data_IF_932470600969
#
_entry.id   IF_932470600969
#
_cell.length_a   1.000
_cell.length_b   1.000
_cell.length_c   1.000
_cell.angle_alpha   90.00
_cell.angle_beta   90.00
_cell.angle_gamma   90.00
#
_symmetry.space_group_name_H-M   'P 1'
#
loop_
_entity.id
_entity.type
_entity.pdbx_description
1 polymer ?
#
# COMPACT_ATOMS: atom_id res chain seq x y z
N UNK A 1 21.12 24.70 19.36
CA UNK A 1 20.38 23.43 19.62
C UNK A 1 19.28 23.14 18.83
N UNK A 2 19.79 21.76 17.63
CA UNK A 2 18.93 21.47 16.70
C UNK A 2 17.49 20.98 17.74
N UNK A 3 16.28 21.53 17.46
CA UNK A 3 15.03 20.30 18.05
C UNK A 3 15.13 19.09 17.44
N UNK A 4 15.06 18.28 18.24
CA UNK A 4 15.07 16.83 17.79
C UNK A 4 14.20 16.46 17.11
N UNK A 5 14.18 16.07 15.69
CA UNK A 5 12.77 15.85 15.13
C UNK A 5 12.14 14.58 15.44
N UNK A 6 12.64 14.05 17.09
CA UNK A 6 11.25 13.33 16.99
C UNK A 6 10.74 13.45 18.49
N UNK A 7 9.76 12.90 18.56
CA UNK A 7 8.25 14.09 19.09
C UNK A 7 8.42 12.61 20.64
N UNK A 8 8.25 13.01 21.60
CA UNK A 8 8.22 11.94 23.18
C UNK A 8 6.82 12.20 23.62
N UNK A 9 5.81 10.90 23.61
CA UNK A 9 4.27 11.23 23.68
C UNK A 9 4.56 10.55 25.35
N UNK A 10 4.09 11.63 25.78
CA UNK A 10 3.86 11.17 27.76
C UNK A 10 2.35 10.95 27.98
N UNK A 11 1.69 10.96 27.20
CA UNK A 11 0.17 10.81 27.39
C UNK A 11 -0.52 9.78 26.24
N UNK A 12 -1.33 9.04 26.57
CA UNK A 12 -2.51 8.07 25.97
C UNK A 12 -3.48 8.72 25.20
N UNK A 13 -3.20 9.92 25.59
CA UNK A 13 -4.65 10.70 24.75
C UNK A 13 -3.67 12.00 23.68
N UNK A 14 -2.24 11.72 23.74
CA UNK A 14 -1.67 12.45 22.38
C UNK A 14 -1.99 11.60 21.34
N UNK A 15 -2.46 10.09 21.67
CA UNK A 15 -1.99 9.17 19.83
C UNK A 15 -3.40 8.32 20.31
N UNK A 16 -3.58 7.45 19.21
CA UNK A 16 -4.99 6.86 18.55
C UNK A 16 -3.80 5.65 18.57
N UNK A 17 -4.59 4.14 19.11
CA UNK A 17 -3.66 2.88 18.28
C UNK A 17 -4.68 2.57 17.03
N UNK A 18 -3.83 2.06 16.21
CA UNK A 18 -4.25 1.42 15.10
C UNK A 18 -3.70 0.54 14.53
N UNK A 19 -4.51 -0.20 13.39
CA UNK A 19 -3.60 -0.76 12.44
C UNK A 19 -3.51 -0.14 11.05
N UNK A 20 -2.32 -0.28 10.23
CA UNK A 20 -1.75 0.18 9.04
C UNK A 20 -2.10 -0.43 8.40
N UNK A 21 -2.02 -0.40 7.00
CA UNK A 21 -1.57 -1.01 5.79
C UNK A 21 -0.34 0.23 5.07
N UNK A 22 1.28 -0.88 4.95
CA UNK A 22 2.05 -0.40 3.95
C UNK A 22 2.15 -1.00 2.49
N UNK A 23 1.67 0.11 1.39
CA UNK A 23 1.78 -0.86 0.09
C UNK A 23 2.79 -1.83 -0.16
N UNK A 24 4.11 -1.98 1.22
CA UNK A 24 5.09 -2.77 0.58
C UNK A 24 4.84 -3.94 1.61
N UNK A 25 4.14 -4.23 2.39
CA UNK A 25 3.59 -5.32 3.33
C UNK A 25 2.41 -5.76 3.30
N UNK A 26 2.55 -7.18 3.12
CA UNK A 26 1.28 -8.12 3.33
C UNK A 26 0.34 -8.42 4.50
N UNK A 27 0.80 -7.92 5.41
CA UNK A 27 0.48 -7.98 6.78
C UNK A 27 0.33 -6.29 7.42
N UNK A 28 -0.57 -6.29 7.96
CA UNK A 28 -1.06 -5.29 8.74
C UNK A 28 -0.11 -4.59 9.97
N UNK A 29 0.57 -3.14 10.47
CA UNK A 29 1.39 -3.22 11.01
C UNK A 29 0.96 -2.69 12.39
N UNK A 30 1.04 -2.78 13.53
CA UNK A 30 0.49 -2.16 14.29
C UNK A 30 0.90 -0.91 14.87
N UNK A 31 0.69 0.28 14.67
CA UNK A 31 0.71 1.60 14.72
C UNK A 31 0.16 2.61 15.68
N UNK A 32 0.48 3.97 15.12
CA UNK A 32 -0.21 4.50 16.19
C UNK A 32 -0.43 5.83 15.29
N UNK A 33 -1.69 6.74 15.63
CA UNK A 33 -1.72 7.95 14.72
C UNK A 33 -1.68 8.90 15.94
N UNK A 34 -0.92 10.06 14.95
CA UNK A 34 -0.71 11.39 15.86
C UNK A 34 -0.78 12.44 14.86
N UNK A 35 -1.94 12.99 15.06
CA UNK A 35 -2.51 14.09 14.17
C UNK A 35 -3.16 13.44 12.99
N UNK A 36 -2.76 13.98 11.95
CA UNK A 36 -2.84 13.11 10.72
C UNK A 36 -2.02 11.96 9.86
N UNK A 37 -1.01 11.57 10.93
CA UNK A 37 0.19 11.24 10.53
C UNK A 37 0.13 9.22 10.96
N UNK A 38 0.85 9.21 10.47
CA UNK A 38 0.67 7.57 11.22
C UNK A 38 1.72 6.86 10.97
N UNK A 39 2.17 6.14 12.44
CA UNK A 39 3.49 5.40 12.95
C UNK A 39 3.44 4.37 12.96
N UNK A 40 4.30 3.23 12.43
CA UNK A 40 4.78 2.39 12.65
C UNK A 40 5.29 1.02 13.81
N UNK A 41 5.15 0.66 14.63
CA UNK A 41 6.02 -0.46 16.12
C UNK A 41 7.44 -0.15 14.90
N UNK A 42 8.54 0.16 15.52
CA UNK A 42 9.65 -0.71 14.97
C UNK A 42 10.11 -1.59 16.01
N UNK A 43 10.23 -1.06 17.21
CA UNK A 43 10.80 -1.87 18.00
C UNK A 43 10.19 -1.36 19.90
N UNK A 44 10.55 -2.32 20.53
CA UNK A 44 10.23 -1.67 22.11
C UNK A 44 11.23 -2.07 22.52
N UNK A 45 11.91 -1.06 23.94
CA UNK A 45 13.27 -1.65 24.21
C UNK A 45 13.40 -1.12 25.50
N UNK A 46 13.46 -2.13 26.44
CA UNK A 46 13.48 -1.55 28.12
C UNK A 46 14.02 -0.36 28.30
N UNK A 47 15.22 0.21 28.24
CA UNK A 47 16.12 1.23 28.56
C UNK A 47 15.87 2.54 27.56
N UNK A 48 15.81 3.75 28.44
CA UNK A 48 14.90 4.74 27.63
C UNK A 48 16.32 5.78 27.16
N UNK A 49 17.60 5.36 27.57
CA UNK A 49 18.06 6.35 27.25
C UNK A 49 18.92 5.51 25.62
N UNK A 50 19.01 4.44 25.59
CA UNK A 50 19.11 3.38 24.53
C UNK A 50 17.89 3.72 23.52
N UNK A 51 16.75 4.11 23.74
CA UNK A 51 15.38 4.52 22.83
C UNK A 51 15.71 6.02 22.13
N UNK A 52 16.24 7.04 22.64
CA UNK A 52 16.89 7.92 22.40
C UNK A 52 17.90 7.86 21.79
N UNK A 53 18.79 7.42 21.76
CA UNK A 53 20.24 7.20 21.04
C UNK A 53 19.29 6.49 19.60
N UNK A 54 18.82 5.39 19.72
CA UNK A 54 18.24 4.81 18.65
C UNK A 54 17.31 5.86 18.03
N UNK A 55 16.12 7.05 18.01
CA UNK A 55 15.42 7.88 17.82
C UNK A 55 16.84 8.75 17.21
N UNK A 56 17.95 9.42 17.80
CA UNK A 56 18.44 10.65 17.20
C UNK A 56 19.20 9.13 15.71
N UNK A 57 19.89 8.71 15.93
CA UNK A 57 20.33 8.15 14.81
C UNK A 57 19.03 7.53 13.90
N UNK A 58 18.01 7.04 13.71
CA UNK A 58 16.75 7.25 12.62
C UNK A 58 16.88 8.82 12.42
N UNK A 59 16.83 9.62 13.17
CA UNK A 59 16.18 11.05 12.69
C UNK A 59 17.49 11.54 11.83
N UNK A 60 18.86 10.89 12.24
CA UNK A 60 20.24 11.43 11.05
C UNK A 60 19.94 10.66 9.92
N UNK A 61 19.35 9.51 9.65
CA UNK A 61 18.60 9.00 8.29
C UNK A 61 18.06 9.90 7.77
N UNK A 62 17.10 10.42 8.20
CA UNK A 62 15.99 11.13 7.96
C UNK A 62 14.38 11.33 8.15
N UNK A 63 14.68 9.77 8.85
CA UNK A 63 13.36 8.99 9.89
C UNK A 63 12.56 10.32 10.22
N UNK A 64 10.93 10.51 10.68
CA UNK A 64 10.55 10.67 11.44
C UNK A 64 10.26 9.81 12.50
N UNK A 65 10.59 10.31 13.96
CA UNK A 65 10.23 9.20 14.79
C UNK A 65 9.01 9.59 15.76
N UNK A 66 8.54 9.19 16.82
CA UNK A 66 7.60 9.24 18.07
C UNK A 66 8.24 8.03 18.56
N UNK A 67 8.20 8.83 20.08
CA UNK A 67 8.64 7.82 21.01
C UNK A 67 7.43 7.70 21.60
N UNK A 68 6.93 6.65 22.78
CA UNK A 68 6.27 5.94 23.60
C UNK A 68 6.34 5.37 24.82
N UNK A 69 6.01 5.73 26.00
CA UNK A 69 6.39 4.74 27.62
C UNK A 69 5.22 3.74 27.46
N UNK A 70 5.74 2.53 27.65
CA UNK A 70 5.13 0.87 27.64
C UNK A 70 5.86 0.98 29.31
N UNK A 71 4.41 -0.88 29.43
CA UNK A 71 5.24 -1.09 30.66
C UNK A 71 6.68 -1.83 30.77
N UNK A 72 7.01 -2.05 29.37
CA UNK A 72 8.14 -2.88 29.31
C UNK A 72 9.36 -1.55 28.48
N UNK A 73 9.14 -0.73 28.70
CA UNK A 73 10.27 0.25 28.48
C UNK A 73 9.68 1.50 27.43
N UNK A 74 10.47 1.51 26.23
CA UNK A 74 9.97 2.65 25.47
C UNK A 74 9.69 2.05 24.04
N UNK A 75 8.46 2.40 23.40
CA UNK A 75 8.49 1.88 22.27
C UNK A 75 9.13 2.92 21.34
N UNK A 76 9.67 2.58 20.17
CA UNK A 76 9.97 3.36 19.00
C UNK A 76 9.06 3.71 17.64
N UNK A 77 8.18 4.34 17.33
CA UNK A 77 7.65 4.36 15.99
C UNK A 77 8.15 5.24 15.18
N UNK A 78 8.01 4.64 13.46
CA UNK A 78 8.46 5.72 12.78
C UNK A 78 7.16 5.49 11.63
N UNK A 79 7.51 7.51 11.55
CA UNK A 79 6.97 7.82 10.28
C UNK A 79 6.43 6.41 9.16
N UNK A 80 5.38 6.23 8.92
CA UNK A 80 5.05 5.65 7.84
C UNK A 80 4.56 6.81 6.63
N UNK A 81 4.63 7.32 5.62
CA UNK A 81 4.13 8.18 4.14
C UNK A 81 3.27 7.46 4.01
N UNK A 82 3.25 6.36 3.53
CA UNK A 82 2.48 5.19 2.64
C UNK A 82 1.46 4.73 2.94
N UNK A 83 1.79 4.73 4.67
CA UNK A 83 0.51 4.03 5.80
C UNK A 83 -0.66 4.33 5.29
N UNK A 84 -1.78 4.16 5.41
CA UNK A 84 -3.29 3.93 5.57
C UNK A 84 -3.76 3.24 6.46
N UNK A 85 -5.04 3.63 6.69
CA UNK A 85 -6.80 2.94 7.23
C UNK A 85 -7.24 1.65 6.59
N UNK A 86 -7.39 0.90 6.78
CA UNK A 86 -8.68 -0.04 6.38
C UNK A 86 -9.53 0.41 6.65
N UNK A 87 -10.11 1.59 6.34
CA UNK A 87 -11.34 2.30 6.56
C UNK A 87 -12.96 0.73 6.79
N UNK A 88 -13.45 0.57 7.49
CA UNK A 88 -14.68 -0.26 7.95
C UNK A 88 -15.36 0.97 7.67
N UNK A 89 -16.12 0.68 6.03
CA UNK A 89 -16.82 2.02 5.50
C UNK A 89 -18.36 1.01 5.59
N UNK A 90 -18.91 1.74 6.94
CA UNK A 90 -20.58 1.92 7.13
C UNK A 90 -20.72 2.88 6.08
N UNK A 91 -21.82 2.75 4.67
CA UNK A 91 -22.14 3.30 4.07
C UNK A 91 -23.23 3.90 5.06
N UNK A 92 -23.54 5.68 5.04
CA UNK A 92 -24.33 5.91 5.18
C UNK A 92 -24.22 7.51 3.84
N UNK A 93 -25.19 7.74 2.45
CA UNK A 93 -25.60 8.63 1.89
C UNK A 93 -25.58 10.72 2.44
N UNK A 94 -25.91 10.95 1.12
CA UNK A 94 -26.27 10.58 0.22
C UNK A 94 -25.37 11.73 -1.39
N UNK A 95 -26.02 10.79 -2.23
CA UNK A 95 -26.34 11.25 -3.87
C UNK A 95 -25.42 12.89 -4.69
N UNK A 96 -24.24 12.71 -5.39
CA UNK A 96 -24.24 13.47 -6.38
C UNK A 96 -23.99 12.75 -7.59
N UNK A 97 -24.37 13.22 -9.03
CA UNK A 97 -25.05 12.20 -9.70
C UNK A 97 -23.38 11.92 -10.20
N UNK A 98 -23.25 10.43 -11.19
CA UNK A 98 -22.17 9.64 -11.63
C UNK A 98 -21.73 10.17 -12.80
N UNK A 99 -20.85 10.99 -13.08
CA UNK A 99 -19.67 11.57 -14.30
C UNK A 99 -18.62 10.09 -14.10
N UNK A 100 -19.22 8.69 -14.82
CA UNK A 100 -18.32 7.89 -15.44
C UNK A 100 -17.83 7.39 -14.20
N UNK A 101 -18.13 6.51 -13.57
CA UNK A 101 -17.09 5.08 -12.43
C UNK A 101 -16.26 4.40 -13.72
N UNK A 102 -15.25 4.70 -13.92
CA UNK A 102 -13.91 3.49 -14.25
C UNK A 102 -14.12 2.18 -13.66
N UNK A 103 -15.20 1.71 -13.66
CA UNK A 103 -15.21 0.16 -13.48
C UNK A 103 -14.20 -0.97 -14.09
N UNK A 104 -13.26 -1.02 -13.50
CA UNK A 104 -12.55 -2.02 -13.90
C UNK A 104 -12.67 -2.89 -14.05
N UNK A 105 -13.03 -3.59 -15.31
CA UNK A 105 -13.94 -4.45 -15.74
C UNK A 105 -12.95 -5.67 -15.85
N UNK A 106 -13.75 -6.66 -15.34
CA UNK A 106 -13.40 -8.24 -14.90
C UNK A 106 -13.73 -8.47 -16.42
N UNK A 107 -12.71 -8.74 -17.02
CA UNK A 107 -13.37 -9.46 -18.50
C UNK A 107 -13.13 -10.91 -18.27
N UNK A 108 -13.98 -11.55 -18.95
CA UNK A 108 -14.49 -13.18 -19.40
C UNK A 108 -13.48 -13.64 -20.14
N UNK A 109 -13.16 -14.93 -19.90
CA UNK A 109 -12.58 -15.76 -21.41
C UNK A 109 -12.20 -15.75 -22.46
N UNK A 110 -13.49 -15.05 -22.96
CA UNK A 110 -13.50 -14.66 -24.25
C UNK A 110 -13.13 -13.72 -24.82
N UNK A 111 -12.57 -12.87 -24.08
CA UNK A 111 -12.18 -11.22 -24.29
C UNK A 111 -11.13 -10.71 -24.05
N UNK A 112 -10.00 -11.91 -24.32
CA UNK A 112 -8.27 -12.09 -24.48
C UNK A 112 -8.23 -12.94 -24.93
N UNK A 113 -6.76 -13.05 -25.19
CA UNK A 113 -6.02 -13.91 -25.69
C UNK A 113 -4.47 -13.87 -24.95
N UNK A 114 -4.33 -15.07 -24.21
CA UNK A 114 -2.85 -15.42 -23.29
C UNK A 114 -1.85 -15.57 -24.36
N UNK A 115 -1.08 -14.83 -24.72
CA UNK A 115 0.62 -14.55 -24.93
C UNK A 115 1.42 -14.68 -24.13
N UNK A 116 2.71 -13.86 -25.00
CA UNK A 116 3.77 -13.66 -24.34
C UNK A 116 4.72 -12.33 -24.97
N UNK A 117 5.07 -11.74 -24.25
CA UNK A 117 5.32 -10.52 -24.79
C UNK A 117 6.97 -9.86 -24.20
N UNK A 118 7.95 -9.43 -25.21
CA UNK A 118 8.80 -8.71 -24.38
C UNK A 118 8.90 -7.29 -24.44
N UNK A 119 9.62 -6.51 -23.41
CA UNK A 119 9.40 -5.29 -23.15
C UNK A 119 10.70 -4.80 -23.33
N UNK A 120 11.09 -3.75 -23.62
CA UNK A 120 12.62 -3.34 -23.77
C UNK A 120 13.31 -3.35 -22.79
N UNK A 121 12.66 -2.77 -21.64
CA UNK A 121 13.43 -2.46 -19.95
C UNK A 121 13.09 -4.37 -18.95
N UNK A 122 12.57 -5.39 -20.14
CA UNK A 122 12.66 -6.56 -19.05
C UNK A 122 13.64 -7.69 -20.23
N UNK A 123 14.69 -8.07 -19.61
CA UNK A 123 15.49 -9.16 -20.58
C UNK A 123 14.94 -10.18 -20.65
N UNK A 124 13.52 -10.76 -20.04
CA UNK A 124 12.92 -12.25 -19.95
C UNK A 124 11.33 -11.97 -20.40
N UNK A 125 10.73 -12.61 -21.54
CA UNK A 125 9.12 -12.60 -22.32
C UNK A 125 8.61 -12.53 -20.29
N UNK A 126 7.46 -11.82 -20.59
CA UNK A 126 6.74 -12.05 -19.76
C UNK A 126 4.95 -12.31 -20.09
N UNK A 127 4.37 -13.25 -19.46
CA UNK A 127 3.18 -13.61 -19.51
C UNK A 127 2.02 -12.45 -19.74
N UNK A 128 1.68 -12.70 -20.46
CA UNK A 128 0.15 -11.57 -20.67
C UNK A 128 -0.75 -11.66 -21.50
N UNK A 129 -1.79 -10.95 -21.67
CA UNK A 129 -2.47 -11.00 -22.77
C UNK A 129 -2.88 -10.13 -23.52
N UNK A 130 -3.23 -10.47 -24.32
CA UNK A 130 -3.99 -9.40 -25.49
C UNK A 130 -5.55 -8.93 -25.56
N UNK A 131 -5.59 -7.87 -25.45
CA UNK A 131 -7.22 -7.35 -25.73
C UNK A 131 -7.09 -6.62 -26.37
N UNK A 132 -8.01 -6.47 -28.01
CA UNK A 132 -8.04 -5.38 -29.03
C UNK A 132 -6.51 -5.02 -29.50
N UNK A 133 -5.69 -5.69 -29.75
CA UNK A 133 -4.62 -5.48 -30.02
C UNK A 133 -3.52 -4.57 -29.32
N UNK A 134 -3.57 -4.55 -27.86
CA UNK A 134 -3.09 -4.25 -27.01
C UNK A 134 -2.45 -5.31 -26.07
N UNK A 135 -1.48 -4.98 -25.64
CA UNK A 135 -0.91 -6.07 -24.38
C UNK A 135 -0.83 -5.30 -23.42
N UNK A 136 -1.08 -6.23 -21.61
CA UNK A 136 -0.91 -6.54 -20.65
C UNK A 136 -0.19 -7.48 -20.35
N UNK A 137 0.86 -7.31 -19.74
CA UNK A 137 1.86 -7.76 -18.50
C UNK A 137 1.02 -8.82 -17.15
N UNK A 138 1.36 -9.87 -17.02
CA UNK A 138 0.77 -10.26 -15.60
C UNK A 138 1.46 -9.35 -14.65
N UNK A 139 0.65 -9.18 -13.94
CA UNK A 139 1.23 -8.31 -12.19
C UNK A 139 1.17 -9.11 -11.19
N UNK A 140 -0.38 -9.48 -10.95
CA UNK A 140 -0.01 -10.53 -9.49
C UNK A 140 -1.26 -11.25 -9.95
N UNK A 141 -1.65 -12.63 -8.79
CA UNK A 141 -2.85 -13.03 -8.48
C UNK A 141 -3.14 -12.50 -7.31
N UNK A 142 -4.65 -12.42 -6.86
CA UNK A 142 -5.19 -11.59 -5.62
C UNK A 142 -6.39 -12.96 -5.87
N UNK A 143 -6.76 -13.30 -4.24
CA UNK A 143 -7.33 -14.64 -4.22
C UNK A 143 -9.19 -14.00 -3.72
N UNK A 144 -9.15 -12.27 -3.80
CA UNK A 144 -10.14 -11.25 -3.37
C UNK A 144 -10.93 -10.72 -3.99
N UNK A 145 -11.69 -10.37 -4.50
CA UNK A 145 -12.25 -9.72 -5.39
C UNK A 145 -12.43 -8.08 -5.54
N UNK A 146 -12.56 -7.84 -4.20
CA UNK A 146 -12.59 -6.84 -3.68
C UNK A 146 -11.26 -5.61 -3.41
N UNK A 147 -10.82 -6.61 -3.39
CA UNK A 147 -9.19 -6.03 -3.32
C UNK A 147 -8.38 -5.84 -4.42
N UNK A 148 -8.60 -6.87 -5.70
CA UNK A 148 -8.19 -7.02 -6.92
C UNK A 148 -8.70 -5.79 -7.35
N UNK A 149 -10.32 -4.98 -7.52
CA UNK A 149 -10.86 -4.31 -7.92
C UNK A 149 -10.18 -3.25 -7.55
N UNK A 150 -9.95 -3.04 -5.93
CA UNK A 150 -8.69 -1.46 -5.27
C UNK A 150 -7.64 -1.59 -5.92
N UNK A 151 -6.91 -2.61 -5.79
CA UNK A 151 -5.26 -2.68 -6.78
C UNK A 151 -5.69 -1.95 -7.78
N UNK A 152 -6.66 -2.59 -8.87
CA UNK A 152 -7.22 -2.17 -10.02
C UNK A 152 -7.17 -0.45 -10.63
N UNK A 153 -8.00 -0.26 -9.24
CA UNK A 153 -8.64 1.64 -9.26
C UNK A 153 -7.33 2.31 -8.79
N UNK A 154 -6.58 1.70 -7.67
CA UNK A 154 -5.12 2.65 -7.52
C UNK A 154 -4.43 2.70 -8.56
N UNK A 155 -3.64 1.35 -9.52
CA UNK A 155 -3.43 1.49 -10.51
C UNK A 155 -3.60 2.48 -11.38
N UNK A 156 -4.93 2.69 -11.89
CA UNK A 156 -5.66 3.33 -12.73
C UNK A 156 -5.39 4.88 -12.18
N UNK A 157 -5.81 5.44 -11.17
CA UNK A 157 -5.63 6.36 -10.47
C UNK A 157 -4.11 6.98 -10.42
N UNK A 158 -3.36 6.00 -10.29
CA UNK A 158 -1.43 6.27 -10.77
C UNK A 158 -1.26 6.40 -12.19
N UNK A 159 -1.69 5.96 -12.84
CA UNK A 159 -2.41 6.52 -14.53
C UNK A 159 -1.80 5.21 -15.15
N UNK A 160 -1.91 4.12 -14.84
CA UNK A 160 -1.35 2.87 -15.81
C UNK A 160 -2.56 2.60 -15.93
N UNK A 161 -2.99 1.76 -17.00
CA UNK A 161 -4.18 1.09 -17.63
C UNK A 161 -4.41 -0.48 -17.06
N UNK A 162 -5.06 -0.62 -16.34
CA UNK A 162 -5.46 -2.16 -15.81
C UNK A 162 -6.87 -2.57 -15.98
N UNK A 163 -6.41 -4.28 -16.31
CA UNK A 163 -7.61 -5.16 -16.75
C UNK A 163 -7.61 -6.59 -15.42
N UNK A 164 -8.30 -6.83 -15.22
CA UNK A 164 -9.09 -8.32 -14.33
C UNK A 164 -9.21 -9.45 -14.81
N UNK A 165 -8.47 -10.15 -15.03
CA UNK A 165 -9.56 -11.36 -14.95
C UNK A 165 -9.49 -12.80 -13.67
N UNK A 166 -10.88 -13.03 -13.80
CA UNK A 166 -10.71 -14.36 -13.01
C UNK A 166 -10.40 -15.61 -13.31
N UNK A 167 -10.19 -16.35 -12.42
CA UNK A 167 -9.59 -17.49 -12.18
C UNK A 167 -10.11 -18.30 -11.25
N UNK A 168 -10.05 -19.42 -11.04
CA UNK A 168 -10.32 -20.50 -10.19
C UNK A 168 -9.40 -20.47 -8.69
N UNK A 169 -8.63 -19.66 -8.85
CA UNK A 169 -7.70 -19.07 -7.66
C UNK A 169 -7.66 -17.54 -7.24
N UNK A 170 -8.45 -16.89 -7.85
CA UNK A 170 -8.60 -15.63 -7.66
C UNK A 170 -8.43 -14.85 -9.26
N UNK A 171 -8.23 -13.43 -8.86
CA UNK A 171 -7.92 -12.49 -10.13
C UNK A 171 -6.61 -12.05 -10.29
N UNK A 172 -6.64 -12.05 -11.76
CA UNK A 172 -5.40 -11.86 -11.93
C UNK A 172 -5.14 -9.75 -12.22
N UNK A 173 -4.33 -9.60 -12.34
CA UNK A 173 -4.01 -8.54 -12.31
C UNK A 173 -3.23 -8.32 -13.57
N UNK A 174 -3.65 -7.36 -14.72
CA UNK A 174 -2.76 -6.86 -15.59
C UNK A 174 -2.55 -5.61 -16.02
N UNK A 175 -1.06 -5.28 -16.30
CA UNK A 175 -1.09 -3.85 -16.54
C UNK A 175 -0.72 -3.46 -17.82
N UNK A 176 -0.97 -2.58 -18.79
CA UNK A 176 -1.09 -2.31 -19.60
C UNK A 176 0.70 -1.89 -20.12
N UNK A 177 1.49 -2.50 -21.41
CA UNK A 177 2.66 -2.12 -21.47
C UNK A 177 2.81 -1.57 -22.94
N UNK A 178 3.00 -0.33 -23.09
CA UNK A 178 2.77 0.12 -24.34
C UNK A 178 3.99 0.09 -25.29
N UNK A 179 5.15 -0.53 -25.11
CA UNK A 179 6.16 -1.02 -25.53
C UNK A 179 6.11 -2.33 -25.95
N UNK A 180 5.35 -2.60 -25.72
CA UNK A 180 5.23 -4.25 -25.61
C UNK A 180 5.20 -5.06 -26.93
N UNK A 181 6.00 -6.09 -27.78
CA UNK A 181 5.55 -6.71 -28.90
C UNK A 181 6.09 -8.02 -28.66
N UNK A 182 5.82 -9.00 -29.31
CA UNK A 182 5.56 -10.39 -29.17
C UNK A 182 7.07 -11.27 -29.54
#
# INVERSE_FOLDING_TARGET
MSNPNYQILKSPSEYRRCQIWVPDLTDPLAAINVGDKYYSLLKVVPDEQKALELAEKLVKRGDNVVLTATPKGSAIWVWEAQAYLKSLQKSSAPASPPTQSANSAILDRSQYQPCKIKVPDVKKQLAAIEVSGKYYSFLKNVPDRDKALQIAEKLTNEGDKVLLTQTRKGYLIWVFEPDAYL
#
